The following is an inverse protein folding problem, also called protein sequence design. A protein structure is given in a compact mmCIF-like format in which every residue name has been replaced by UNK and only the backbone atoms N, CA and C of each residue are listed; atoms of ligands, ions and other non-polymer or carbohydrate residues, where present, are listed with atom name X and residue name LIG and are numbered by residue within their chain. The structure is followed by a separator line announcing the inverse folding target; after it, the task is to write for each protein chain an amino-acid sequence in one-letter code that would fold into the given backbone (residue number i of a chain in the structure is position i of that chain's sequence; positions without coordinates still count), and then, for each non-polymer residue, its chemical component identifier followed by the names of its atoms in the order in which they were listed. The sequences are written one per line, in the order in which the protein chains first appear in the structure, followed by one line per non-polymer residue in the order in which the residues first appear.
data_IF_022752339556
#
_entry.id   IF_022752339556
#
_cell.length_a   1.000
_cell.length_b   1.000
_cell.length_c   1.000
_cell.angle_alpha   90.00
_cell.angle_beta   90.00
_cell.angle_gamma   90.00
#
_symmetry.space_group_name_H-M   'P 1'
#
loop_
_entity.id
_entity.type
_entity.pdbx_description
1 polymer ?
#
# COMPACT_ATOMS: atom_id res chain seq x y z
N UNK A 1 -22.84 11.93 -6.13
CA UNK A 1 -21.67 10.78 -5.71
C UNK A 1 -22.04 10.20 -4.64
N UNK A 2 -22.19 8.78 -4.71
CA UNK A 2 -22.64 8.24 -3.59
C UNK A 2 -21.73 8.31 -1.62
N UNK A 3 -22.02 8.95 -0.66
CA UNK A 3 -21.11 8.55 0.14
C UNK A 3 -20.26 7.37 0.81
N UNK A 4 -20.72 6.67 0.13
CA UNK A 4 -19.98 5.23 0.54
C UNK A 4 -18.74 4.93 -0.46
N UNK A 5 -19.18 5.53 -2.12
CA UNK A 5 -18.23 5.27 -2.42
C UNK A 5 -16.94 6.22 -2.69
N UNK A 6 -17.37 7.90 -2.31
CA UNK A 6 -16.57 8.36 -2.27
C UNK A 6 -15.64 8.27 -0.87
N UNK A 7 -15.75 7.24 0.19
CA UNK A 7 -15.47 7.07 1.47
C UNK A 7 -14.06 5.86 0.64
N UNK A 8 -14.91 5.38 0.28
CA UNK A 8 -13.55 3.47 -0.23
C UNK A 8 -12.63 4.78 -1.08
N UNK A 9 -12.90 5.56 -2.53
CA UNK A 9 -12.00 5.59 -2.63
C UNK A 9 -11.08 6.58 -1.97
N UNK A 10 -11.48 7.18 -1.22
CA UNK A 10 -10.38 8.07 -0.07
C UNK A 10 -9.65 6.85 0.59
N UNK A 11 -10.47 6.15 1.18
CA UNK A 11 -9.50 5.41 2.04
C UNK A 11 -8.28 4.23 1.31
N UNK A 12 -9.15 4.18 -0.49
CA UNK A 12 -8.20 3.55 -0.68
C UNK A 12 -6.93 4.01 -1.36
N UNK A 13 -7.32 5.91 -1.86
CA UNK A 13 -5.81 6.73 -1.85
C UNK A 13 -5.09 6.69 -0.79
N UNK A 14 -5.56 6.93 0.80
CA UNK A 14 -4.51 7.11 1.96
C UNK A 14 -3.81 5.98 2.39
N UNK A 15 -4.46 4.80 1.70
CA UNK A 15 -3.87 3.39 1.88
C UNK A 15 -2.95 3.18 1.07
N UNK A 16 -2.94 3.66 -0.27
CA UNK A 16 -1.81 3.96 -1.24
C UNK A 16 -0.58 4.84 -1.06
N UNK A 17 -0.84 5.94 -0.32
CA UNK A 17 0.24 6.94 0.04
C UNK A 17 0.75 5.96 1.04
N UNK A 18 0.16 5.37 2.21
CA UNK A 18 1.11 4.93 2.97
C UNK A 18 1.62 3.53 2.39
N UNK A 19 1.54 2.81 1.86
CA UNK A 19 1.93 2.08 1.25
C UNK A 19 3.25 2.58 0.43
N UNK A 20 2.83 3.59 -0.08
CA UNK A 20 4.15 3.84 -0.85
C UNK A 20 5.14 4.77 0.13
N UNK A 21 4.94 5.63 1.55
CA UNK A 21 6.16 5.97 1.97
C UNK A 21 6.76 5.13 2.98
N UNK A 22 5.53 3.87 3.47
CA UNK A 22 6.74 2.69 4.00
C UNK A 22 7.78 1.76 2.71
N UNK A 23 7.08 1.83 1.52
CA UNK A 23 8.23 1.51 0.59
C UNK A 23 9.51 2.21 0.51
N UNK A 24 9.19 3.99 0.91
CA UNK A 24 10.32 4.70 0.30
C UNK A 24 11.17 4.61 2.03
N UNK A 25 10.85 4.66 2.92
CA UNK A 25 11.92 4.14 4.35
C UNK A 25 12.34 3.00 3.87
N UNK A 26 11.90 1.80 3.70
CA UNK A 26 12.41 0.69 3.43
C UNK A 26 13.40 0.49 2.03
N UNK A 27 12.64 1.12 1.01
CA UNK A 27 14.05 1.13 -0.18
C UNK A 27 14.86 2.34 -0.29
N UNK A 28 15.23 3.61 0.77
CA UNK A 28 15.66 3.96 0.84
C UNK A 28 17.15 4.20 -0.13
N UNK A 29 17.98 3.12 0.16
CA UNK A 29 18.95 2.80 -1.07
C UNK A 29 19.41 2.48 -2.53
N UNK A 30 18.16 2.18 -2.36
CA UNK A 30 17.36 2.11 -3.97
C UNK A 30 17.14 2.93 -4.90
N UNK A 31 18.04 3.45 -5.84
CA UNK A 31 17.53 4.74 -6.41
C UNK A 31 16.50 4.74 -7.35
N UNK A 32 16.34 3.69 -8.06
CA UNK A 32 15.53 3.29 -9.54
C UNK A 32 13.97 2.69 -8.42
N UNK A 33 13.78 2.01 -7.05
CA UNK A 33 12.68 1.77 -6.45
C UNK A 33 12.12 3.57 -6.20
N UNK A 34 13.35 4.22 -5.30
CA UNK A 34 12.63 5.27 -4.84
C UNK A 34 12.66 6.42 -5.79
N UNK A 35 12.58 6.58 -7.19
CA UNK A 35 12.58 7.38 -7.79
C UNK A 35 11.25 7.08 -8.37
N UNK A 36 10.55 5.47 -8.82
CA UNK A 36 9.94 5.06 -9.46
C UNK A 36 8.39 5.73 -8.45
N UNK A 37 8.48 5.15 -7.02
CA UNK A 37 7.52 5.61 -6.30
C UNK A 37 7.41 6.80 -5.91
N UNK A 38 8.63 7.88 -5.97
CA UNK A 38 8.04 9.03 -6.40
C UNK A 38 7.61 9.92 -7.40
N UNK A 39 7.96 9.59 -8.48
CA UNK A 39 7.20 9.44 -9.46
C UNK A 39 5.29 9.34 -10.01
N UNK A 40 4.97 8.24 -9.27
CA UNK A 40 4.09 7.90 -9.01
C UNK A 40 2.32 8.97 -8.74
N UNK A 41 1.69 9.59 -9.31
CA UNK A 41 0.38 10.62 -8.67
C UNK A 41 0.14 9.88 -7.31
N UNK A 42 -0.64 10.97 -6.79
CA UNK A 42 -1.45 10.51 -5.20
C UNK A 42 -2.18 9.33 -5.55
N UNK A 43 -2.38 8.58 -4.72
CA UNK A 43 -3.43 7.71 -4.84
C UNK A 43 -2.87 6.30 -6.08
N UNK A 44 -1.71 6.35 -6.23
CA UNK A 44 -1.34 5.49 -7.27
C UNK A 44 0.08 4.61 -7.27
N UNK A 45 -0.02 3.52 -7.74
CA UNK A 45 1.09 2.72 -7.82
C UNK A 45 0.80 2.11 -9.40
N UNK A 46 1.90 2.23 -10.52
CA UNK A 46 2.01 2.22 -11.73
C UNK A 46 2.44 0.62 -11.63
N UNK A 47 1.79 0.10 -12.82
CA UNK A 47 2.52 -1.03 -13.33
C UNK A 47 3.95 -1.26 -13.41
N UNK A 48 4.09 -0.49 -14.00
CA UNK A 48 6.31 -0.54 -14.20
C UNK A 48 6.70 -0.20 -12.50
N UNK A 49 5.90 0.85 -11.85
CA UNK A 49 6.83 0.60 -10.41
C UNK A 49 6.28 -0.65 -9.32
N UNK A 50 5.55 -1.04 -9.53
CA UNK A 50 5.01 -2.24 -9.11
C UNK A 50 5.88 -3.69 -9.34
N UNK A 51 6.43 -3.54 -10.58
CA UNK A 51 7.34 -4.47 -11.16
C UNK A 51 8.88 -4.34 -10.25
N UNK A 52 9.62 -3.02 -10.05
CA UNK A 52 10.22 -2.73 -9.49
C UNK A 52 10.26 -2.68 -8.42
N UNK A 53 8.94 -2.38 -7.49
CA UNK A 53 9.04 -2.37 -6.03
C UNK A 53 9.12 -4.42 -5.20
N UNK A 54 8.66 -5.48 -6.94
CA UNK A 54 8.13 -6.28 -6.06
C UNK A 54 9.56 -7.47 -6.88
N UNK A 55 10.54 -6.90 -7.54
CA UNK A 55 12.01 -7.42 -7.68
C UNK A 55 12.98 -6.62 -6.19
N UNK A 56 12.88 -5.76 -6.18
CA UNK A 56 13.67 -4.98 -5.22
C UNK A 56 13.56 -5.71 -3.51
N UNK A 57 12.35 -5.81 -3.68
CA UNK A 57 11.63 -5.94 -2.19
C UNK A 57 12.03 -7.32 -1.46
N UNK A 58 12.63 -7.43 0.02
CA UNK A 58 13.31 -8.22 0.26
C UNK A 58 12.07 -9.47 0.90
N UNK A 59 12.01 -10.32 1.20
CA UNK A 59 11.44 -11.37 2.08
C UNK A 59 11.11 -10.42 3.76
N UNK A 60 12.21 -9.68 4.02
CA UNK A 60 12.14 -8.82 5.18
C UNK A 60 11.97 -7.50 5.23
N UNK A 61 11.80 -6.55 4.55
CA UNK A 61 11.39 -5.68 4.07
C UNK A 61 9.68 -5.84 3.74
N UNK A 62 8.95 -7.02 3.19
CA UNK A 62 7.72 -6.98 2.93
C UNK A 62 7.12 -7.58 4.29
N UNK A 63 7.53 -8.15 4.99
CA UNK A 63 7.12 -8.74 6.22
C UNK A 63 7.28 -7.20 7.05
N UNK A 64 8.02 -6.89 7.03
CA UNK A 64 7.70 -5.00 7.66
C UNK A 64 6.84 -3.99 7.40
N UNK A 65 6.57 -4.01 5.66
CA UNK A 65 5.75 -3.37 5.31
C UNK A 65 4.42 -4.06 5.78
N UNK A 66 4.13 -5.43 5.75
CA UNK A 66 2.80 -5.83 6.36
C UNK A 66 2.72 -5.73 7.40
N UNK A 67 3.48 -5.50 8.21
CA UNK A 67 3.18 -5.38 9.89
C UNK A 67 2.68 -3.70 9.97
N UNK A 68 3.60 -3.10 9.14
CA UNK A 68 3.10 -1.41 9.21
C UNK A 68 1.80 -0.98 8.67
N UNK A 69 1.44 -1.93 7.83
CA UNK A 69 0.33 -1.59 7.04
C UNK A 69 -1.40 -2.33 7.96
N UNK A 70 -0.42 -2.89 8.38
CA UNK A 70 -1.45 -3.66 9.54
C UNK A 70 -1.79 -2.85 10.42
N UNK A 71 -1.11 -2.04 11.19
CA UNK A 71 -1.12 -1.33 12.38
C UNK A 71 -1.79 0.03 11.97
N UNK A 72 -1.65 0.42 10.61
CA UNK A 72 -2.20 1.80 10.48
C UNK A 72 -3.65 1.42 9.80
N UNK A 73 -3.91 0.21 9.17
CA UNK A 73 -5.18 0.13 9.33
C UNK A 73 -6.10 -0.41 10.24
N UNK A 74 -5.78 -1.19 11.47
CA UNK A 74 -6.24 -1.26 12.57
C UNK A 74 -6.39 -0.45 13.41
N UNK A 75 -5.70 1.14 13.60
CA UNK A 75 -5.58 1.95 13.88
C UNK A 75 -6.68 3.11 12.99
N UNK A 76 -7.10 3.36 11.93
CA UNK A 76 -7.76 3.42 10.57
C UNK A 76 -9.21 2.83 11.44
N UNK A 77 -9.66 1.71 11.53
CA UNK A 77 -10.66 1.11 11.70
C UNK A 77 -10.66 0.78 13.46
N UNK A 78 -10.21 1.35 14.07
CA UNK A 78 -10.49 1.84 15.37
C UNK A 78 -11.63 3.15 15.46
N UNK A 79 -12.70 2.77 16.59
CA UNK A 79 -13.93 3.63 17.02
C UNK A 79 -13.43 5.01 17.28
N UNK A 80 -14.11 5.93 16.53
CA UNK A 80 -15.25 6.18 15.75
C UNK A 80 -14.68 5.96 14.45
N UNK A 81 -14.71 4.56 13.63
CA UNK A 81 -14.93 4.35 12.20
C UNK A 81 -15.26 4.66 11.09
N UNK A 82 -15.05 5.57 10.75
CA UNK A 82 -16.04 6.01 9.27
C UNK A 82 -15.40 5.32 8.05
N UNK A 83 -14.94 4.25 8.23
CA UNK A 83 -14.41 3.41 6.97
C UNK A 83 -15.28 2.44 6.65
N UNK A 84 -15.40 1.70 5.91
CA UNK A 84 -16.13 0.62 4.87
C UNK A 84 -14.75 -1.00 5.29
N UNK A 85 -15.00 -1.26 6.46
CA UNK A 85 -14.15 -2.19 7.56
C UNK A 85 -13.71 -3.39 6.14
N UNK A 86 -14.94 -3.85 5.75
CA UNK A 86 -14.90 -4.86 4.86
C UNK A 86 -13.76 -4.48 3.31
N UNK A 87 -14.11 -3.31 3.14
CA UNK A 87 -13.35 -2.96 1.78
C UNK A 87 -12.69 -2.67 2.12
N UNK A 88 -11.71 -2.26 3.40
CA UNK A 88 -10.74 -1.85 3.73
C UNK A 88 -9.85 -2.93 3.82
N UNK A 89 -10.24 -4.39 4.62
CA UNK A 89 -9.73 -5.48 4.58
C UNK A 89 -9.63 -6.48 3.63
N UNK A 90 -10.48 -6.11 2.71
CA UNK A 90 -10.25 -6.59 0.57
C UNK A 90 -8.85 -6.05 0.31
N UNK A 91 -8.76 -4.50 0.18
CA UNK A 91 -7.76 -3.74 -0.81
C UNK A 91 -6.43 -4.43 0.24
N UNK A 92 -6.05 -3.94 1.64
CA UNK A 92 -5.14 -4.62 2.09
C UNK A 92 -4.77 -5.86 2.12
N UNK A 93 -5.37 -6.61 1.44
CA UNK A 93 -5.15 -8.59 1.39
C UNK A 93 -4.79 -8.04 -0.03
N UNK A 94 -5.57 -7.38 -0.88
CA UNK A 94 -4.92 -7.16 -2.65
C UNK A 94 -3.64 -6.75 -2.48
N UNK A 95 -3.42 -5.48 -2.18
CA UNK A 95 -1.54 -5.38 -1.90
C UNK A 95 -0.75 -6.34 -1.63
N UNK A 96 -1.24 -6.94 -0.19
CA UNK A 96 -0.29 -8.00 0.04
C UNK A 96 0.16 -8.98 -0.83
N UNK A 97 -0.74 -9.06 -1.69
CA UNK A 97 -0.77 -10.58 -2.58
C UNK A 97 -0.21 -9.87 -3.85
N UNK A 98 -0.34 -8.58 -4.38
CA UNK A 98 0.23 -7.72 -5.17
C UNK A 98 1.68 -8.32 -5.06
N UNK A 99 2.45 -7.93 -3.70
CA UNK A 99 3.73 -7.33 -3.60
C UNK A 99 4.22 -8.50 -2.81
N UNK A 100 3.83 -9.71 -2.58
CA UNK A 100 4.24 -11.38 -2.21
C UNK A 100 4.77 -11.51 -3.66
N UNK A 101 6.00 -12.55 -3.67
CA UNK A 101 6.78 -13.02 -4.54
C UNK A 101 5.47 -14.01 -5.19
N UNK A 102 5.45 -13.68 -6.34
CA UNK A 102 4.53 -14.97 -7.35
C UNK A 102 5.66 -16.34 -7.01
N UNK A 103 5.37 -17.50 -6.80
CA UNK A 103 6.11 -18.46 -6.73
C UNK A 103 5.74 -18.56 -8.19
N UNK A 104 7.25 -18.47 -9.18
CA UNK A 104 7.96 -18.96 -10.47
C UNK A 104 7.79 -20.27 -10.47
#
# INVERSE_FOLDING_TARGET
MNSKESLRRRFLQLMTENVKSELLLLMADNNEATSSILADPYGKISHKTLDIITTTLTPLMLQRLKHNINAWVNEELSPPCLWDSRYACQQKMRIFNLLSPKLR
#
